data_IF_435134606013
#
_entry.id   IF_435134606013
#
_cell.length_a   1.000
_cell.length_b   1.000
_cell.length_c   1.000
_cell.angle_alpha   90.00
_cell.angle_beta   90.00
_cell.angle_gamma   90.00
#
_symmetry.space_group_name_H-M   'P 1'
#
loop_
_entity.id
_entity.type
_entity.pdbx_description
1 polymer ?
#
# COMPACT_ATOMS: atom_id res chain seq x y z
N UNK A 1 8.39 -33.58 36.28
CA UNK A 1 7.56 -32.81 36.39
C UNK A 1 7.70 -31.16 35.25
N UNK A 2 7.28 -31.65 33.84
CA UNK A 2 7.61 -31.11 32.91
C UNK A 2 6.11 -31.60 32.06
N UNK A 3 5.17 -31.54 31.99
CA UNK A 3 3.90 -32.12 31.18
C UNK A 3 2.48 -31.36 31.56
N UNK A 4 2.49 -29.98 31.33
CA UNK A 4 1.47 -28.93 31.62
C UNK A 4 1.27 -28.16 30.71
N UNK A 5 2.14 -27.77 29.44
CA UNK A 5 2.11 -27.03 28.58
C UNK A 5 1.65 -27.44 27.20
N UNK A 6 1.10 -28.09 26.99
CA UNK A 6 0.88 -28.50 25.27
C UNK A 6 -0.85 -28.83 25.14
N UNK A 7 -1.65 -29.32 26.37
CA UNK A 7 -2.81 -29.34 26.08
C UNK A 7 -3.87 -27.84 25.55
N UNK A 8 -3.09 -26.51 26.39
CA UNK A 8 -4.18 -25.74 25.80
C UNK A 8 -3.75 -24.79 24.23
N UNK A 9 -2.77 -25.61 23.30
CA UNK A 9 -2.99 -25.20 22.01
C UNK A 9 -3.62 -25.75 21.51
N UNK A 10 -4.41 -27.31 21.78
CA UNK A 10 -5.45 -27.57 21.00
C UNK A 10 -6.88 -27.17 21.22
N UNK A 11 -7.22 -26.32 22.57
CA UNK A 11 -8.22 -26.24 23.12
C UNK A 11 -8.57 -24.36 22.48
N UNK A 12 -7.40 -23.70 21.78
CA UNK A 12 -7.27 -22.92 21.15
C UNK A 12 -7.66 -23.07 20.02
N UNK A 13 -7.44 -24.14 19.12
CA UNK A 13 -7.46 -23.86 18.01
C UNK A 13 -9.40 -23.66 17.66
N UNK A 14 -10.12 -24.39 18.75
CA UNK A 14 -11.75 -24.75 18.56
C UNK A 14 -11.91 -23.38 18.92
N UNK A 15 -11.65 -22.80 19.97
CA UNK A 15 -12.26 -21.35 20.41
C UNK A 15 -11.82 -20.29 19.43
N UNK A 16 -10.87 -20.25 18.59
CA UNK A 16 -10.62 -19.58 17.27
C UNK A 16 -11.75 -19.42 16.49
N UNK A 17 -12.29 -20.72 16.19
CA UNK A 17 -13.46 -20.59 15.04
C UNK A 17 -14.81 -20.08 15.51
N UNK A 18 -15.13 -20.10 17.37
CA UNK A 18 -15.81 -19.49 18.30
C UNK A 18 -16.22 -17.73 17.65
N UNK A 19 -15.44 -16.98 17.83
CA UNK A 19 -15.56 -16.03 17.67
C UNK A 19 -15.46 -15.02 16.38
N UNK A 20 -15.48 -16.13 15.36
CA UNK A 20 -15.37 -15.57 13.82
C UNK A 20 -17.33 -15.37 13.47
N UNK A 21 -17.85 -16.03 14.48
CA UNK A 21 -19.65 -15.35 14.22
C UNK A 21 -20.00 -14.18 13.86
N UNK A 22 -20.80 -13.72 13.14
CA UNK A 22 -20.42 -12.20 12.24
C UNK A 22 -21.81 -12.04 13.35
N UNK A 23 -20.85 -10.96 14.90
CA UNK A 23 -21.77 -10.60 16.16
C UNK A 23 -22.90 -9.83 14.87
N UNK A 24 -23.94 -10.42 16.30
CA UNK A 24 -25.40 -9.82 16.02
C UNK A 24 -24.81 -8.06 15.76
N UNK A 25 -25.46 -7.93 14.94
CA UNK A 25 -25.45 -6.32 14.63
C UNK A 25 -26.90 -5.54 14.86
N UNK A 26 -27.31 -5.50 16.09
CA UNK A 26 -28.30 -4.86 16.01
C UNK A 26 -28.69 -4.17 15.10
N UNK A 27 -29.77 -4.43 14.10
CA UNK A 27 -30.42 -3.88 12.93
C UNK A 27 -31.38 -2.67 13.35
N UNK A 28 -30.92 -1.57 13.28
CA UNK A 28 -31.57 -0.41 13.61
C UNK A 28 -30.89 0.70 14.19
N UNK A 29 -29.66 0.72 14.51
CA UNK A 29 -28.78 1.93 15.13
C UNK A 29 -28.83 2.81 13.95
N UNK A 30 -29.11 4.16 13.78
CA UNK A 30 -29.32 5.07 13.28
C UNK A 30 -27.61 4.95 12.42
N UNK A 31 -27.55 4.80 10.94
CA UNK A 31 -26.03 4.40 10.68
C UNK A 31 -25.83 5.52 9.86
N UNK A 32 -26.56 6.79 9.89
CA UNK A 32 -26.15 8.31 9.35
C UNK A 32 -25.64 9.15 10.45
N UNK A 33 -26.36 8.58 11.72
CA UNK A 33 -25.98 9.02 12.99
C UNK A 33 -24.31 9.24 13.26
N UNK A 34 -24.08 7.34 13.06
CA UNK A 34 -22.68 7.29 13.11
C UNK A 34 -21.52 8.18 12.63
N UNK A 35 -22.20 8.20 10.88
CA UNK A 35 -21.29 8.57 10.14
C UNK A 35 -21.21 10.03 10.21
N UNK A 36 -22.11 10.66 10.39
CA UNK A 36 -22.05 12.29 11.02
C UNK A 36 -20.88 12.37 12.32
N UNK A 37 -21.31 11.25 13.46
CA UNK A 37 -19.83 11.47 14.39
C UNK A 37 -18.84 10.99 14.37
N UNK A 38 -18.19 10.32 13.20
CA UNK A 38 -17.32 10.33 12.69
C UNK A 38 -16.70 11.49 11.82
N UNK A 39 -17.50 11.74 10.69
CA UNK A 39 -16.78 13.49 9.81
C UNK A 39 -16.95 14.39 11.10
N UNK A 40 -17.27 14.40 12.43
CA UNK A 40 -17.10 14.94 13.40
C UNK A 40 -15.49 15.17 13.97
N UNK A 41 -15.80 14.05 14.06
CA UNK A 41 -14.54 13.54 15.08
C UNK A 41 -13.20 13.50 13.77
N UNK A 42 -13.41 13.31 12.88
CA UNK A 42 -12.34 13.41 11.79
C UNK A 42 -11.75 15.28 12.09
N UNK A 43 -12.88 15.82 11.63
CA UNK A 43 -12.88 17.02 11.87
C UNK A 43 -12.10 17.87 13.22
N UNK A 44 -12.71 17.40 14.06
CA UNK A 44 -11.68 17.65 15.60
C UNK A 44 -10.18 17.35 15.40
N UNK A 45 -10.03 16.22 14.98
CA UNK A 45 -8.26 15.56 14.76
C UNK A 45 -7.65 16.33 13.90
N UNK A 46 -8.42 16.64 12.35
CA UNK A 46 -7.52 17.64 11.41
C UNK A 46 -7.38 19.13 12.57
N UNK A 47 -8.02 19.70 12.85
CA UNK A 47 -7.99 20.96 13.77
C UNK A 47 -7.02 20.66 14.84
N UNK A 48 -7.17 19.74 15.42
CA UNK A 48 -5.58 19.46 16.26
C UNK A 48 -4.56 19.24 15.53
N UNK A 49 -4.04 18.41 14.64
CA UNK A 49 -3.10 17.96 13.99
C UNK A 49 -2.62 19.59 12.80
N UNK A 50 -3.42 20.79 12.68
CA UNK A 50 -2.81 21.55 12.18
C UNK A 50 -2.20 22.51 13.44
N UNK A 51 -2.90 22.34 14.23
CA UNK A 51 -2.19 23.11 15.54
C UNK A 51 -0.96 22.42 15.94
N UNK A 52 -0.99 21.38 15.69
CA UNK A 52 0.82 20.93 15.81
C UNK A 52 1.58 20.95 15.29
N UNK A 53 1.07 20.75 13.80
CA UNK A 53 1.52 21.09 12.63
C UNK A 53 2.49 22.94 12.66
N UNK A 54 1.89 23.85 13.04
CA UNK A 54 1.94 25.22 13.12
C UNK A 54 2.96 25.29 14.26
N UNK A 55 2.63 24.24 15.47
CA UNK A 55 4.32 24.58 16.41
C UNK A 55 5.29 24.07 15.97
N UNK A 56 5.72 22.89 14.99
CA UNK A 56 6.35 21.92 14.25
C UNK A 56 7.60 23.15 13.83
N UNK A 57 6.49 24.23 12.96
CA UNK A 57 6.98 24.81 12.01
C UNK A 57 7.61 25.97 13.08
N UNK A 58 7.09 26.56 14.16
CA UNK A 58 7.41 27.59 15.35
C UNK A 58 8.79 27.16 15.32
N UNK A 59 8.98 25.96 16.09
CA UNK A 59 10.23 25.36 16.70
C UNK A 59 11.27 24.98 15.78
N UNK A 60 10.85 24.91 14.35
CA UNK A 60 11.91 24.85 13.20
C UNK A 60 12.35 26.50 12.91
N UNK A 61 11.82 27.01 13.23
CA UNK A 61 12.36 28.80 13.29
C UNK A 61 13.04 29.20 14.08
N UNK A 62 12.91 28.97 15.55
CA UNK A 62 13.40 28.68 16.49
C UNK A 62 15.40 28.01 16.63
N UNK A 63 15.13 26.50 15.87
CA UNK A 63 16.45 25.54 15.93
C UNK A 63 17.45 26.26 14.68
N UNK A 64 16.65 26.81 13.82
CA UNK A 64 16.80 27.60 13.03
C UNK A 64 18.18 28.16 12.84
N UNK A 65 17.11 29.73 13.68
CA UNK A 65 18.05 31.09 14.13
C UNK A 65 18.96 30.73 15.00
N UNK A 66 18.88 29.74 15.80
CA UNK A 66 19.75 28.75 17.04
C UNK A 66 20.92 28.59 16.43
N UNK A 67 20.93 27.93 15.43
CA UNK A 67 22.04 27.32 14.79
C UNK A 67 22.95 27.98 13.53
N UNK A 68 22.15 29.42 13.10
CA UNK A 68 22.77 30.68 11.92
C UNK A 68 23.98 31.28 13.35
N UNK A 69 23.51 31.01 14.64
CA UNK A 69 24.36 32.11 15.42
C UNK A 69 25.56 30.85 16.11
N UNK A 70 26.02 30.06 15.81
CA UNK A 70 26.83 29.00 15.39
C UNK A 70 27.36 28.59 14.71
N UNK A 71 28.62 30.04 14.12
CA UNK A 71 29.01 29.04 12.62
C UNK A 71 30.23 28.66 12.48
N UNK A 72 30.12 27.95 13.87
CA UNK A 72 31.68 26.53 14.40
C UNK A 72 31.14 25.66 13.58
N UNK A 73 29.74 25.16 13.86
CA UNK A 73 29.23 23.88 14.02
C UNK A 73 29.00 23.35 12.32
N UNK A 74 29.81 22.98 11.26
CA UNK A 74 29.68 22.42 9.91
C UNK A 74 28.83 21.55 9.80
N UNK A 75 28.58 20.85 11.18
CA UNK A 75 28.05 19.33 11.55
C UNK A 75 26.68 19.89 11.04
N UNK A 76 25.93 20.44 10.98
CA UNK A 76 24.16 21.13 10.76
C UNK A 76 24.52 21.04 9.32
N UNK A 77 23.92 20.11 8.64
CA UNK A 77 23.25 20.24 7.27
C UNK A 77 22.23 21.28 7.54
N UNK A 78 21.91 21.99 6.51
CA UNK A 78 20.82 22.99 6.13
C UNK A 78 19.62 22.06 6.56
N UNK A 79 18.61 22.63 7.61
CA UNK A 79 17.82 21.66 7.75
C UNK A 79 16.38 22.34 7.41
N UNK A 80 15.86 21.59 6.48
CA UNK A 80 14.86 21.66 5.58
C UNK A 80 13.77 22.10 6.20
N UNK A 81 12.85 22.81 6.27
CA UNK A 81 11.43 23.33 7.05
C UNK A 81 10.65 21.91 6.85
N UNK A 82 9.67 22.18 7.81
CA UNK A 82 8.33 21.36 8.16
C UNK A 82 7.80 21.38 6.83
N UNK A 83 8.09 20.03 5.86
CA UNK A 83 6.96 20.03 4.72
C UNK A 83 5.65 20.34 4.89
N UNK A 84 5.09 21.18 4.76
CA UNK A 84 3.46 21.71 4.48
C UNK A 84 3.38 21.13 3.18
N UNK A 85 2.46 19.98 3.33
CA UNK A 85 2.11 18.99 2.71
C UNK A 85 0.83 19.80 1.94
N UNK A 86 1.16 20.67 1.53
CA UNK A 86 0.08 21.17 0.26
C UNK A 86 0.21 20.08 -0.80
N UNK A 87 -1.56 19.32 -0.61
CA UNK A 87 -1.96 18.27 -1.29
C UNK A 87 -2.07 19.28 -2.80
N UNK A 88 -1.83 19.17 -4.25
CA UNK A 88 -2.60 19.86 -4.97
C UNK A 88 -1.26 19.76 -6.18
N UNK A 89 -1.97 20.58 -7.14
CA UNK A 89 -1.15 20.13 -8.58
C UNK A 89 0.35 20.79 -8.17
N UNK A 90 1.00 20.11 -9.27
CA UNK A 90 3.15 19.96 -9.21
C UNK A 90 3.42 19.75 -8.10
N UNK A 91 2.74 19.59 -6.59
CA UNK A 91 3.39 19.10 -6.02
C UNK A 91 3.71 17.60 -5.63
N UNK A 92 5.37 17.29 -5.33
CA UNK A 92 5.75 15.97 -6.14
C UNK A 92 5.66 15.20 -4.92
N UNK A 93 6.02 14.37 -4.49
CA UNK A 93 6.63 13.17 -3.24
C UNK A 93 8.22 13.53 -3.46
N UNK A 94 8.77 12.92 -2.12
CA UNK A 94 9.81 12.17 -2.59
C UNK A 94 10.32 11.15 -2.60
N UNK A 95 10.96 10.71 -3.91
CA UNK A 95 11.18 9.36 -3.99
C UNK A 95 12.03 8.20 -2.94
N UNK A 96 11.94 8.09 -2.04
CA UNK A 96 12.34 6.93 -1.15
C UNK A 96 13.27 5.68 -1.92
N UNK A 97 14.89 6.26 -1.60
CA UNK A 97 15.75 4.77 -1.65
C UNK A 97 15.83 4.09 -0.80
N UNK A 98 14.91 3.08 -0.23
CA UNK A 98 15.14 1.72 0.15
C UNK A 98 13.74 1.26 1.23
N UNK A 99 13.47 0.47 1.84
CA UNK A 99 12.70 -0.05 2.50
C UNK A 99 11.98 0.90 3.26
N UNK A 100 10.85 1.54 3.01
CA UNK A 100 10.34 2.17 3.81
C UNK A 100 9.81 1.45 5.06
N UNK A 101 10.49 1.83 6.42
CA UNK A 101 10.28 1.23 7.53
C UNK A 101 8.50 1.45 8.26
N UNK A 102 7.97 1.66 7.48
CA UNK A 102 6.34 1.16 7.63
C UNK A 102 6.75 -0.42 7.77
N UNK A 103 6.60 -1.04 9.26
CA UNK A 103 6.70 -1.59 9.51
C UNK A 103 5.08 -2.23 9.49
N UNK A 104 4.42 -2.48 8.29
CA UNK A 104 3.28 -3.02 8.39
C UNK A 104 3.02 -4.55 9.75
N UNK A 105 2.50 -3.87 10.58
CA UNK A 105 2.07 -4.80 11.51
C UNK A 105 1.13 -5.80 11.05
N UNK A 106 2.20 -7.49 11.49
CA UNK A 106 1.02 -8.46 10.63
C UNK A 106 -0.19 -8.20 11.12
N UNK A 107 -0.54 -7.76 12.25
CA UNK A 107 -1.73 -7.64 12.34
C UNK A 107 -2.66 -6.42 11.90
N UNK A 108 -3.97 -6.68 11.89
CA UNK A 108 -4.85 -5.91 11.16
C UNK A 108 -4.87 -4.28 11.61
N UNK A 109 -4.11 -3.69 10.96
CA UNK A 109 -3.81 -2.54 11.70
C UNK A 109 -5.15 -1.35 11.31
N UNK A 110 -6.07 -1.74 12.13
CA UNK A 110 -6.91 -0.70 12.26
C UNK A 110 -6.67 0.58 12.20
N UNK A 111 -6.57 1.66 11.35
CA UNK A 111 -6.45 3.00 12.02
C UNK A 111 -7.40 3.41 12.43
N UNK A 112 -7.49 3.55 13.96
CA UNK A 112 -8.49 3.77 14.88
C UNK A 112 -8.41 5.27 14.62
N UNK A 113 -9.16 6.23 15.39
CA UNK A 113 -9.04 7.71 15.75
C UNK A 113 -8.27 7.83 16.82
N UNK A 114 -8.58 6.88 18.38
CA UNK A 114 -8.13 7.45 18.91
C UNK A 114 -6.33 6.98 19.20
N UNK A 115 -5.88 6.04 17.99
CA UNK A 115 -4.16 5.76 17.90
C UNK A 115 -4.20 7.62 16.35
N UNK A 116 -4.46 8.01 15.96
CA UNK A 116 -4.11 9.16 15.70
C UNK A 116 -4.03 10.45 16.37
N UNK A 117 -5.14 10.18 17.29
CA UNK A 117 -5.26 11.02 18.36
C UNK A 117 -4.29 11.17 19.59
N UNK A 118 -3.57 9.81 19.79
CA UNK A 118 -2.27 9.95 20.80
C UNK A 118 -1.11 10.35 19.88
N UNK A 119 -0.88 10.15 18.84
CA UNK A 119 0.13 10.51 18.04
C UNK A 119 0.34 11.85 18.01
N UNK A 120 -0.91 12.64 17.48
CA UNK A 120 -0.67 13.95 17.42
C UNK A 120 -0.35 14.44 19.15
N UNK A 121 -1.10 13.73 20.19
CA UNK A 121 -1.07 14.26 21.45
C UNK A 121 0.67 14.40 21.83
N UNK A 122 1.24 13.17 21.60
CA UNK A 122 2.88 12.47 22.11
C UNK A 122 3.55 13.65 21.30
N UNK A 123 3.47 14.00 19.78
CA UNK A 123 4.02 15.17 19.08
C UNK A 123 4.37 16.17 19.56
N UNK A 124 2.80 17.01 20.01
CA UNK A 124 3.06 17.76 20.48
C UNK A 124 3.74 18.25 21.82
N UNK A 125 4.07 16.81 22.99
CA UNK A 125 5.00 16.87 24.10
C UNK A 125 6.23 17.00 23.54
N UNK A 126 6.15 16.07 22.64
CA UNK A 126 8.01 16.32 22.29
C UNK A 126 8.37 17.77 21.32
N UNK A 127 7.40 18.35 21.12
CA UNK A 127 7.65 19.69 20.63
C UNK A 127 7.85 20.55 21.39
N UNK A 128 6.49 20.51 22.91
CA UNK A 128 7.37 21.51 23.87
C UNK A 128 8.31 21.23 24.46
N UNK A 129 9.20 19.46 25.16
CA UNK A 129 10.19 19.68 25.55
C UNK A 129 11.17 19.72 24.62
N UNK A 130 11.29 19.90 23.08
CA UNK A 130 12.66 20.32 22.25
C UNK A 130 12.68 22.02 22.72
N UNK A 131 11.43 22.67 22.77
CA UNK A 131 11.73 24.18 23.31
C UNK A 131 12.13 24.55 24.15
N UNK A 132 11.96 23.67 25.33
CA UNK A 132 12.12 23.90 26.93
C UNK A 132 13.80 23.61 27.05
N UNK A 133 14.22 22.32 25.90
CA UNK A 133 15.52 22.33 26.01
C UNK A 133 16.02 23.37 25.33
N UNK A 134 15.91 24.05 24.71
CA UNK A 134 16.22 25.29 23.69
C UNK A 134 16.52 26.37 24.42
N UNK A 135 15.69 26.85 25.10
CA UNK A 135 15.55 27.69 26.28
C UNK A 135 16.83 27.96 27.52
N UNK A 136 17.55 26.97 27.65
CA UNK A 136 18.24 26.39 27.98
C UNK A 136 20.16 26.46 27.54
N UNK A 137 20.19 27.07 26.56
CA UNK A 137 21.05 27.32 25.81
C UNK A 137 21.82 28.38 26.24
N UNK A 138 21.69 29.19 27.00
CA UNK A 138 22.35 30.73 27.41
C UNK A 138 23.35 30.09 28.62
N UNK A 139 22.97 28.80 29.59
CA UNK A 139 24.00 28.37 30.49
C UNK A 139 24.59 27.24 30.20
N UNK A 140 24.94 26.51 28.64
CA UNK A 140 25.49 25.69 28.76
C UNK A 140 27.29 26.46 28.62
N UNK A 141 27.99 25.19 28.72
CA UNK A 141 29.28 24.88 27.77
C UNK A 141 29.49 24.63 26.60
N UNK A 142 30.33 24.75 25.79
CA UNK A 142 30.50 24.30 24.32
C UNK A 142 29.84 22.94 24.12
N UNK A 143 30.41 22.00 24.99
CA UNK A 143 30.18 20.73 24.77
C UNK A 143 29.17 20.37 24.66
N UNK A 144 28.22 20.50 26.44
CA UNK A 144 26.81 20.47 26.02
C UNK A 144 26.18 20.94 25.43
N UNK A 145 26.19 22.69 24.62
CA UNK A 145 25.48 23.26 23.60
C UNK A 145 25.35 22.51 22.70
N UNK A 146 26.97 21.88 22.04
CA UNK A 146 26.72 21.35 20.91
C UNK A 146 26.02 19.91 20.94
N UNK A 147 25.88 19.18 22.16
CA UNK A 147 25.39 17.74 22.44
C UNK A 147 23.57 18.29 22.34
N UNK A 148 23.13 19.52 22.64
CA UNK A 148 21.59 19.96 22.85
C UNK A 148 21.22 19.99 21.34
N UNK A 149 21.58 21.02 20.74
CA UNK A 149 21.92 21.06 19.22
C UNK A 149 21.87 19.36 18.28
N UNK A 150 22.48 18.66 18.98
CA UNK A 150 22.52 17.31 18.36
C UNK A 150 21.09 16.75 18.39
N UNK A 151 21.26 16.80 20.11
CA UNK A 151 19.27 16.18 19.94
C UNK A 151 18.22 17.48 19.37
N UNK A 152 18.29 18.44 19.78
CA UNK A 152 17.48 19.19 18.73
C UNK A 152 17.07 19.06 17.28
N UNK A 153 17.92 18.67 16.70
CA UNK A 153 18.34 18.25 15.34
C UNK A 153 17.32 17.04 14.93
N UNK A 154 17.99 15.83 15.79
CA UNK A 154 17.41 14.72 15.62
C UNK A 154 15.88 14.63 16.13
N UNK A 155 15.57 15.11 17.15
CA UNK A 155 14.12 15.37 17.38
C UNK A 155 13.53 15.91 16.62
N UNK A 156 13.90 17.16 15.74
CA UNK A 156 13.05 17.51 14.60
C UNK A 156 12.89 16.69 13.66
N UNK A 157 14.23 16.32 13.25
CA UNK A 157 13.95 15.20 11.94
C UNK A 157 12.91 14.27 12.07
N UNK A 158 12.97 13.62 13.53
CA UNK A 158 11.92 12.54 13.75
C UNK A 158 10.72 13.14 13.91
N UNK A 159 10.54 14.36 14.51
CA UNK A 159 8.68 14.88 14.59
C UNK A 159 8.75 15.45 13.29
N UNK A 160 9.08 15.93 12.10
CA UNK A 160 8.72 15.69 10.88
C UNK A 160 8.31 14.72 10.18
N UNK A 161 9.07 13.71 10.05
CA UNK A 161 8.65 12.50 9.68
C UNK A 161 6.97 11.97 10.60
N UNK A 162 7.12 12.18 11.87
CA UNK A 162 6.03 11.61 12.37
C UNK A 162 4.74 12.50 12.30
N UNK A 163 4.70 13.77 11.70
CA UNK A 163 3.58 14.72 11.34
C UNK A 163 3.35 14.49 9.98
N UNK A 164 4.20 13.88 8.72
CA UNK A 164 3.94 13.52 7.85
C UNK A 164 3.39 12.12 7.71
N UNK A 165 3.72 10.83 8.92
CA UNK A 165 2.80 9.93 8.67
C UNK A 165 1.29 10.19 9.90
N UNK A 166 1.01 11.08 10.58
CA UNK A 166 0.35 11.15 11.16
C UNK A 166 -0.87 12.36 10.10
N UNK A 167 -0.27 12.70 9.23
CA UNK A 167 -1.04 13.57 7.76
C UNK A 167 -1.74 12.42 7.20
N UNK A 168 -0.45 11.36 6.15
CA UNK A 168 -1.02 10.35 5.45
C UNK A 168 -2.28 9.83 6.45
N UNK A 169 -2.47 9.31 7.66
CA UNK A 169 -3.54 8.75 8.50
C UNK A 169 -4.67 9.34 7.80
N UNK A 170 -4.62 10.85 8.73
CA UNK A 170 -5.53 11.40 8.58
C UNK A 170 -6.37 11.78 6.63
N UNK A 171 -5.55 11.63 5.89
CA UNK A 171 -5.79 11.43 4.38
C UNK A 171 -6.49 10.33 4.60
N UNK A 172 -6.06 9.10 4.71
CA UNK A 172 -6.14 8.05 4.54
C UNK A 172 -8.06 7.59 4.98
N UNK A 173 -7.81 8.16 5.94
CA UNK A 173 -9.04 7.98 6.95
C UNK A 173 -10.64 9.03 6.04
N UNK A 174 -10.29 10.11 5.94
CA UNK A 174 -10.71 10.84 5.12
C UNK A 174 -11.49 10.27 3.89
N UNK A 175 -10.25 9.78 3.05
CA UNK A 175 -10.74 8.80 1.38
C UNK A 175 -11.51 8.06 1.74
N UNK A 176 -11.46 7.10 2.79
CA UNK A 176 -12.04 6.10 3.18
C UNK A 176 -13.42 6.32 3.77
N UNK A 177 -13.70 6.91 4.61
CA UNK A 177 -14.79 7.59 5.11
C UNK A 177 -15.71 8.36 3.85
N UNK A 178 -15.23 8.43 3.17
CA UNK A 178 -16.08 9.57 2.28
C UNK A 178 -16.37 8.45 0.86
N UNK A 179 -15.40 7.48 0.84
CA UNK A 179 -15.64 6.11 -0.10
C UNK A 179 -16.81 5.11 0.18
N UNK A 180 -16.66 4.81 1.80
CA UNK A 180 -17.64 4.00 2.44
C UNK A 180 -19.23 4.81 2.34
N UNK A 181 -19.13 6.43 2.69
CA UNK A 181 -20.49 7.11 2.52
C UNK A 181 -21.59 6.80 1.25
N UNK A 182 -20.12 7.07 0.21
CA UNK A 182 -20.40 6.95 -1.50
C UNK A 182 -20.58 5.42 -1.75
N UNK A 183 -20.62 4.11 -1.87
CA UNK A 183 -20.98 3.27 -1.92
C UNK A 183 -20.88 2.02 -0.59
N UNK A 184 -21.59 2.29 -0.05
CA UNK A 184 -21.82 1.21 1.38
C UNK A 184 -21.76 0.04 0.69
N UNK A 185 -23.28 -0.14 0.13
CA UNK A 185 -23.21 -1.66 -0.81
C UNK A 185 -22.08 -2.58 -1.38
N UNK A 186 -21.30 -1.45 -2.03
CA UNK A 186 -20.18 -1.98 -2.68
C UNK A 186 -19.21 -2.52 -1.43
N UNK A 187 -18.79 -1.89 -0.26
CA UNK A 187 -18.05 -1.73 0.94
C UNK A 187 -18.53 -3.21 1.72
N UNK A 188 -19.42 -3.61 1.72
CA UNK A 188 -20.33 -4.37 2.38
C UNK A 188 -20.33 -5.92 1.47
N UNK A 189 -20.27 -5.81 0.30
CA UNK A 189 -19.75 -6.88 -0.29
C UNK A 189 -17.90 -7.54 -0.27
N UNK A 190 -17.65 -6.40 -0.07
CA UNK A 190 -15.92 -6.57 -0.04
C UNK A 190 -15.45 -6.81 1.29
N UNK A 191 -16.08 -6.24 2.13
CA UNK A 191 -16.24 -6.91 3.42
C UNK A 191 -16.42 -8.49 3.97
N UNK A 192 -18.01 -8.75 3.01
CA UNK A 192 -17.80 -10.23 3.25
C UNK A 192 -16.23 -11.10 2.51
N UNK A 193 -16.02 -10.45 1.21
CA UNK A 193 -14.85 -11.33 0.92
C UNK A 193 -13.88 -11.55 1.51
N UNK A 194 -13.56 -10.13 1.99
CA UNK A 194 -12.54 -9.92 3.14
C UNK A 194 -12.56 -11.46 4.24
N UNK A 195 -13.55 -11.56 5.20
CA UNK A 195 -13.99 -12.83 5.93
C UNK A 195 -13.78 -13.70 5.15
N UNK A 196 -14.39 -14.26 3.79
CA UNK A 196 -14.06 -15.75 3.37
C UNK A 196 -12.38 -15.55 3.33
N UNK A 197 -11.98 -14.92 2.59
CA UNK A 197 -10.19 -15.17 2.82
C UNK A 197 -9.81 -15.37 3.67
N UNK A 198 -9.89 -14.37 4.89
CA UNK A 198 -9.77 -15.06 6.50
C UNK A 198 -10.29 -16.52 7.18
N UNK A 199 -11.49 -16.85 6.33
CA UNK A 199 -12.03 -18.10 6.95
C UNK A 199 -10.95 -19.18 6.08
N UNK A 200 -11.21 -19.06 4.75
CA UNK A 200 -10.12 -20.16 4.22
C UNK A 200 -8.72 -20.02 4.61
N UNK A 201 -8.09 -19.07 4.69
CA UNK A 201 -7.02 -19.08 5.83
C UNK A 201 -6.04 -19.73 7.01
N UNK A 202 -7.35 -19.60 7.74
CA UNK A 202 -7.57 -19.81 9.11
C UNK A 202 -7.74 -21.91 8.69
N UNK A 203 -8.73 -21.77 7.82
CA UNK A 203 -8.65 -23.51 7.24
C UNK A 203 -7.76 -24.04 7.03
N UNK A 204 -6.83 -23.46 6.34
CA UNK A 204 -5.63 -23.72 5.78
C UNK A 204 -4.70 -24.05 6.86
N UNK A 205 -4.12 -22.95 7.48
CA UNK A 205 -3.30 -23.26 8.87
C UNK A 205 -3.79 -24.54 9.86
N UNK A 206 -4.94 -24.77 10.03
CA UNK A 206 -5.91 -25.85 11.16
C UNK A 206 -4.98 -26.78 10.32
N UNK A 207 -5.67 -27.07 9.04
CA UNK A 207 -5.04 -28.72 8.19
C UNK A 207 -3.59 -28.53 8.26
N UNK A 208 -2.66 -27.82 8.10
CA UNK A 208 -1.29 -27.65 8.37
C UNK A 208 -0.70 -28.21 9.68
N UNK A 209 -1.43 -27.65 10.68
CA UNK A 209 -1.24 -27.95 11.51
C UNK A 209 -1.97 -29.22 12.10
N UNK A 210 -3.22 -30.03 11.70
CA UNK A 210 -3.54 -31.54 11.53
C UNK A 210 -2.49 -32.43 10.79
N UNK A 211 -1.83 -31.78 9.90
CA UNK A 211 -0.55 -32.72 9.52
C UNK A 211 0.91 -32.81 10.03
N UNK A 212 0.86 -31.80 10.79
CA UNK A 212 2.25 -31.42 11.76
C UNK A 212 2.74 -33.07 11.99
N UNK A 213 4.06 -33.58 12.03
CA UNK A 213 4.48 -35.36 12.27
C UNK A 213 3.97 -35.15 13.84
N UNK A 214 4.22 -33.45 15.04
CA UNK A 214 4.28 -33.87 16.33
C UNK A 214 2.64 -34.33 16.66
N UNK A 215 1.28 -33.44 15.82
CA UNK A 215 0.37 -33.21 16.23
C UNK A 215 -0.18 -34.78 16.21
N UNK A 216 0.08 -35.84 15.38
CA UNK A 216 -0.48 -37.13 15.28
C UNK A 216 0.22 -38.00 16.68
N UNK A 217 1.17 -37.62 17.34
CA UNK A 217 1.76 -38.24 17.92
C UNK A 217 1.17 -38.38 19.52
N UNK A 218 0.26 -37.85 19.83
CA UNK A 218 -0.68 -37.28 21.22
C UNK A 218 -1.78 -37.72 21.34
N UNK A 219 -2.35 -38.28 19.78
CA UNK A 219 -3.84 -38.82 19.95
C UNK A 219 -3.82 -40.58 20.04
N UNK A 220 -4.44 -41.06 20.90
CA UNK A 220 -5.05 -42.53 20.71
C UNK A 220 -5.70 -43.18 20.05
N UNK A 221 -4.59 -43.27 18.62
CA UNK A 221 -4.87 -43.17 17.07
C UNK A 221 -5.55 -44.08 16.94
N UNK A 222 -6.28 -45.25 17.44
CA UNK A 222 -6.87 -46.37 16.76
C UNK A 222 -8.93 -46.07 16.80
N UNK A 223 -9.25 -45.16 17.81
CA UNK A 223 -10.53 -44.77 18.20
C UNK A 223 -10.62 -43.12 17.42
N UNK A 224 -9.91 -42.88 17.15
CA UNK A 224 -9.83 -41.08 16.85
C UNK A 224 -9.58 -40.80 15.02
N UNK A 225 -8.92 -42.09 14.26
CA UNK A 225 -8.32 -41.89 13.22
C UNK A 225 -9.85 -41.41 12.29
N UNK A 226 -11.10 -42.37 12.44
CA UNK A 226 -12.31 -42.01 11.69
C UNK A 226 -12.43 -40.16 11.44
N UNK A 227 -12.52 -40.36 12.76
CA UNK A 227 -13.35 -38.67 13.00
C UNK A 227 -12.41 -37.82 12.41
N UNK A 228 -11.14 -37.43 12.88
CA UNK A 228 -9.93 -37.04 12.08
C UNK A 228 -10.06 -37.18 10.30
N UNK A 229 -10.37 -38.14 10.02
CA UNK A 229 -9.99 -38.01 8.39
C UNK A 229 -11.31 -36.95 7.96
N UNK A 230 -12.00 -37.40 9.05
CA UNK A 230 -13.32 -37.05 8.44
C UNK A 230 -13.51 -35.60 8.67
N UNK A 231 -12.94 -34.86 9.55
CA UNK A 231 -13.12 -33.27 10.37
C UNK A 231 -12.29 -33.12 8.50
N UNK A 232 -10.45 -33.32 8.51
CA UNK A 232 -10.05 -33.12 7.77
C UNK A 232 -10.73 -33.18 6.12
N UNK A 233 -11.50 -34.26 5.82
CA UNK A 233 -11.59 -33.61 4.61
C UNK A 233 -12.98 -32.60 4.37
N UNK A 234 -13.71 -32.36 5.67
CA UNK A 234 -14.56 -31.29 5.42
C UNK A 234 -14.53 -29.97 5.74
N UNK A 235 -12.66 -29.75 6.37
CA UNK A 235 -11.76 -28.45 6.10
C UNK A 235 -11.36 -28.30 4.58
N UNK A 236 -11.30 -29.52 3.89
CA UNK A 236 -10.26 -29.55 2.24
C UNK A 236 -11.89 -29.23 1.60
N UNK A 237 -12.90 -29.76 1.90
CA UNK A 237 -13.80 -29.64 1.03
C UNK A 237 -14.79 -28.03 1.22
N UNK A 238 -14.29 -27.47 2.47
CA UNK A 238 -14.58 -26.04 2.74
C UNK A 238 -13.67 -24.81 2.20
N UNK A 239 -12.04 -25.40 2.43
CA UNK A 239 -11.10 -24.55 2.08
C UNK A 239 -11.51 -24.35 0.04
N UNK A 240 -11.58 -25.34 -0.51
CA UNK A 240 -11.62 -25.57 -1.89
C UNK A 240 -12.65 -24.67 -2.30
N UNK A 241 -14.04 -24.72 -1.78
CA UNK A 241 -15.38 -24.28 -2.05
C UNK A 241 -15.20 -22.36 -1.61
N UNK A 242 -14.38 -21.61 -0.61
CA UNK A 242 -14.16 -20.51 -0.57
C UNK A 242 -13.25 -20.19 -1.62
N UNK A 243 -11.80 -21.12 -1.91
CA UNK A 243 -11.16 -20.64 -2.43
C UNK A 243 -11.92 -20.49 -4.45
N UNK A 244 -12.85 -21.32 -4.60
CA UNK A 244 -13.35 -21.27 -5.82
C UNK A 244 -14.14 -19.89 -5.92
N UNK A 245 -14.98 -19.45 -4.70
CA UNK A 245 -15.89 -18.34 -4.70
C UNK A 245 -14.90 -16.92 -4.71
N UNK A 246 -13.77 -17.09 -3.97
CA UNK A 246 -12.36 -15.80 -4.19
C UNK A 246 -12.50 -15.89 -5.85
N UNK A 247 -11.77 -16.92 -6.39
CA UNK A 247 -11.21 -17.01 -7.86
C UNK A 247 -11.95 -16.52 -9.06
N UNK A 248 -13.64 -17.27 -8.38
CA UNK A 248 -14.29 -16.81 -9.41
C UNK A 248 -14.61 -15.26 -9.34
N UNK A 249 -14.20 -14.51 -8.51
CA UNK A 249 -14.18 -13.27 -7.99
C UNK A 249 -12.70 -12.29 -9.09
N UNK A 250 -11.61 -13.41 -8.92
CA UNK A 250 -10.42 -12.75 -9.64
C UNK A 250 -10.56 -11.94 -10.79
N UNK A 251 -11.12 -11.28 -11.70
CA UNK A 251 -11.25 -10.94 -12.98
C UNK A 251 -10.06 -10.99 -13.31
N UNK A 252 -9.92 -11.52 -14.68
CA UNK A 252 -9.00 -11.59 -15.70
C UNK A 252 -8.15 -10.25 -15.66
N UNK A 253 -7.24 -10.37 -15.58
CA UNK A 253 -6.57 -8.90 -15.64
C UNK A 253 -7.03 -7.86 -17.60
N UNK A 254 -7.77 -6.96 -17.29
CA UNK A 254 -7.42 -5.85 -18.65
C UNK A 254 -6.48 -5.32 -18.81
N UNK A 255 -5.88 -5.93 -19.48
CA UNK A 255 -4.47 -5.65 -20.50
C UNK A 255 -5.26 -4.02 -21.43
N UNK A 256 -4.40 -2.95 -21.04
CA UNK A 256 -4.84 -1.91 -22.15
C UNK A 256 -4.47 -1.94 -23.62
N UNK A 257 -5.29 -1.56 -24.53
CA UNK A 257 -4.66 -1.34 -25.57
C UNK A 257 -3.64 -0.99 -26.15
N UNK A 258 -3.12 0.06 -25.44
CA UNK A 258 -2.09 0.91 -26.07
C UNK A 258 -0.78 -0.01 -25.27
N UNK A 259 -0.36 -0.88 -24.93
CA UNK A 259 0.55 -1.30 -24.72
C UNK A 259 1.09 -2.37 -26.12
N UNK A 260 2.34 -2.01 -25.72
CA UNK A 260 2.93 -2.95 -27.15
C UNK A 260 4.06 -3.64 -26.72
N UNK A 261 3.94 -5.21 -27.17
CA UNK A 261 5.05 -5.88 -26.87
C UNK A 261 6.01 -6.55 -27.66
N UNK A 262 7.53 -6.38 -27.21
CA UNK A 262 8.02 -6.64 -28.44
C UNK A 262 9.18 -7.49 -27.88
N UNK A 263 9.42 -8.96 -29.11
CA UNK A 263 10.11 -9.54 -28.86
C UNK A 263 11.55 -9.58 -29.21
N UNK A 264 12.62 -9.82 -28.11
CA UNK A 264 13.96 -9.59 -28.36
C UNK A 264 14.25 -10.68 -28.40
N UNK A 265 15.85 -12.02 -28.76
CA UNK A 265 16.29 -13.10 -29.06
C UNK A 265 16.35 -13.98 -27.66
N UNK A 266 16.15 -12.95 -26.33
CA UNK A 266 16.50 -13.36 -24.75
C UNK A 266 15.06 -12.92 -24.28
N UNK A 267 14.05 -12.26 -24.74
CA UNK A 267 12.85 -11.96 -24.32
C UNK A 267 11.82 -11.26 -24.37
N UNK A 268 10.73 -10.54 -23.68
CA UNK A 268 9.98 -10.12 -24.07
C UNK A 268 9.97 -8.64 -23.52
N UNK A 269 9.79 -7.39 -24.11
CA UNK A 269 9.87 -6.12 -23.60
C UNK A 269 8.32 -5.44 -23.51
N UNK A 270 7.78 -5.13 -22.20
CA UNK A 270 6.27 -4.58 -22.70
C UNK A 270 6.52 -3.03 -22.60
N UNK A 271 6.06 -2.38 -23.83
CA UNK A 271 6.26 -1.15 -24.16
C UNK A 271 5.22 -0.26 -23.75
N UNK A 272 5.28 1.09 -23.22
CA UNK A 272 4.22 1.59 -22.40
C UNK A 272 4.22 3.09 -22.52
N UNK A 273 3.87 3.68 -23.16
CA UNK A 273 3.35 5.48 -23.47
C UNK A 273 3.12 5.46 -22.17
N UNK A 274 3.97 6.75 -21.96
CA UNK A 274 3.23 7.19 -20.26
C UNK A 274 3.32 9.20 -21.12
N UNK A 275 2.40 9.91 -21.17
CA UNK A 275 2.08 11.44 -20.95
C UNK A 275 2.33 11.73 -19.21
N UNK A 276 2.93 13.08 -19.33
CA UNK A 276 3.19 13.70 -18.15
C UNK A 276 3.20 15.09 -18.67
N UNK A 277 2.79 16.01 -17.42
CA UNK A 277 2.51 16.85 -17.18
C UNK A 277 3.44 17.72 -15.98
N UNK A 278 4.35 17.15 -15.57
CA UNK A 278 5.75 17.14 -14.48
C UNK A 278 6.56 17.44 -14.87
N UNK A 279 6.91 19.43 -14.34
CA UNK A 279 7.80 19.54 -15.34
C UNK A 279 9.34 18.99 -14.43
N UNK A 280 9.56 18.59 -14.06
CA UNK A 280 10.46 18.52 -12.93
C UNK A 280 11.09 16.47 -13.66
N UNK A 281 11.85 17.22 -14.92
CA UNK A 281 12.45 16.13 -15.74
C UNK A 281 13.24 14.67 -14.67
N UNK A 282 13.84 15.39 -13.76
CA UNK A 282 14.86 14.32 -13.32
C UNK A 282 13.79 13.65 -12.34
N UNK A 283 13.05 14.16 -11.66
CA UNK A 283 11.99 13.34 -10.81
C UNK A 283 11.69 12.37 -12.02
N UNK A 284 10.65 12.87 -12.85
CA UNK A 284 10.29 11.90 -13.81
C UNK A 284 10.98 10.60 -14.16
N UNK A 285 12.36 11.38 -14.26
CA UNK A 285 13.18 9.67 -15.23
C UNK A 285 13.45 9.40 -13.68
N UNK A 286 13.46 9.40 -12.28
CA UNK A 286 13.64 8.61 -11.22
C UNK A 286 12.32 7.24 -10.92
N UNK A 287 11.59 8.06 -11.30
CA UNK A 287 9.95 7.38 -10.89
C UNK A 287 10.26 6.38 -12.28
N UNK A 288 10.51 6.89 -13.33
CA UNK A 288 10.92 5.57 -14.79
C UNK A 288 11.86 4.61 -14.07
N UNK A 289 13.19 5.03 -13.74
CA UNK A 289 14.06 4.11 -13.57
C UNK A 289 13.35 2.97 -12.54
N UNK A 290 12.69 3.59 -10.95
CA UNK A 290 12.41 3.27 -10.12
C UNK A 290 11.24 1.37 -10.83
N UNK A 291 10.23 2.19 -11.59
CA UNK A 291 9.05 1.28 -11.67
C UNK A 291 9.86 0.12 -13.03
N UNK A 292 10.88 0.65 -13.93
CA UNK A 292 11.68 -0.58 -15.02
C UNK A 292 12.60 -0.99 -14.47
N UNK A 293 13.59 -0.85 -13.30
CA UNK A 293 14.08 -1.41 -12.40
C UNK A 293 13.11 -2.89 -11.52
N UNK A 294 12.35 -2.60 -11.11
CA UNK A 294 11.06 -3.47 -10.26
C UNK A 294 10.39 -4.56 -11.15
N UNK A 295 10.04 -4.05 -12.50
CA UNK A 295 9.31 -4.69 -13.75
C UNK A 295 10.42 -5.71 -14.40
N UNK A 296 11.43 -5.73 -13.86
CA UNK A 296 12.67 -6.51 -14.64
C UNK A 296 12.71 -7.86 -13.89
N UNK A 297 12.28 -9.17 -14.96
CA UNK A 297 12.00 -10.27 -14.12
C UNK A 297 12.84 -11.19 -15.11
N UNK A 298 14.01 -12.25 -14.58
CA UNK A 298 14.44 -13.30 -15.27
C UNK A 298 14.14 -14.68 -15.10
N UNK A 299 13.79 -15.75 -15.92
CA UNK A 299 13.45 -17.09 -15.55
C UNK A 299 13.93 -17.54 -16.78
N UNK A 300 14.26 -18.72 -16.48
CA UNK A 300 14.74 -19.90 -17.07
C UNK A 300 15.73 -19.23 -18.78
N UNK A 301 16.90 -18.42 -18.05
CA UNK A 301 17.13 -17.57 -19.27
C UNK A 301 16.09 -16.43 -20.12
N UNK A 302 14.60 -16.61 -19.91
CA UNK A 302 14.15 -15.53 -20.34
C UNK A 302 13.77 -14.61 -19.46
N UNK A 303 14.40 -13.33 -20.33
CA UNK A 303 14.33 -12.20 -19.97
C UNK A 303 12.97 -10.40 -19.95
N UNK A 304 12.32 -10.64 -18.81
CA UNK A 304 10.40 -9.74 -18.99
C UNK A 304 11.39 -8.67 -18.86
N UNK A 305 11.23 -7.33 -19.07
CA UNK A 305 11.01 -5.87 -18.76
C UNK A 305 9.70 -5.17 -19.44
N UNK A 306 10.11 -3.98 -18.90
CA UNK A 306 8.65 -3.04 -18.85
C UNK A 306 9.92 -1.73 -19.75
N UNK A 307 9.39 -1.10 -20.62
CA UNK A 307 9.90 0.01 -20.87
C UNK A 307 8.64 1.42 -21.19
N UNK A 308 9.30 2.34 -20.50
CA UNK A 308 8.46 3.51 -20.48
C UNK A 308 8.92 4.74 -21.33
N UNK A 309 8.06 4.70 -22.25
CA UNK A 309 7.82 5.70 -23.31
C UNK A 309 7.46 7.20 -22.90
N UNK A 310 8.17 8.18 -21.99
CA UNK A 310 7.60 9.36 -21.56
C UNK A 310 7.50 9.94 -22.59
N UNK A 311 6.63 10.68 -22.66
CA UNK A 311 5.78 12.21 -23.33
C UNK A 311 5.86 13.30 -22.36
N UNK A 312 6.01 13.92 -22.27
CA UNK A 312 6.24 15.51 -21.93
C UNK A 312 5.19 16.12 -22.42
N UNK A 313 4.08 16.82 -22.29
CA UNK A 313 3.25 17.91 -22.18
C UNK A 313 3.18 18.97 -21.21
N UNK A 314 3.29 19.68 -21.98
CA UNK A 314 3.21 21.28 -20.65
C UNK A 314 2.25 21.56 -20.52
N UNK A 315 2.06 21.94 -19.26
CA UNK A 315 1.05 22.37 -18.70
C UNK A 315 0.48 23.69 -19.31
N UNK A 316 0.62 24.19 -19.71
CA UNK A 316 0.21 25.67 -21.18
C UNK A 316 -0.40 24.78 -22.16
N UNK A 317 0.49 23.45 -22.70
CA UNK A 317 -0.26 22.83 -24.06
C UNK A 317 -1.39 22.11 -23.42
N UNK A 318 -1.63 21.59 -22.70
CA UNK A 318 -1.79 20.51 -21.52
C UNK A 318 -3.89 21.54 -21.55
N UNK A 319 -3.68 22.37 -20.95
CA UNK A 319 -4.69 23.34 -20.95
C UNK A 319 -4.78 24.17 -21.86
N UNK A 320 -4.16 24.23 -23.17
CA UNK A 320 -4.64 25.04 -24.37
C UNK A 320 -4.65 26.79 -23.76
N UNK A 321 -3.30 26.68 -22.89
CA UNK A 321 -3.25 28.41 -22.25
C UNK A 321 -3.83 29.13 -21.65
N UNK A 322 -5.16 28.30 -20.96
CA UNK A 322 -6.10 28.78 -20.37
C UNK A 322 -6.64 27.63 -19.36
N UNK A 323 -6.62 28.72 -17.67
CA UNK A 323 -7.16 28.50 -16.76
C UNK A 323 -5.63 27.36 -16.23
N UNK A 324 -4.42 27.59 -16.86
CA UNK A 324 -3.68 26.43 -16.32
C UNK A 324 -3.55 26.79 -14.41
N UNK A 325 -3.79 25.18 -13.66
CA UNK A 325 -3.69 25.40 -12.02
C UNK A 325 -2.35 25.91 -11.56
N UNK A 326 -2.48 26.44 -10.58
CA UNK A 326 -1.49 27.20 -10.27
C UNK A 326 -0.83 25.93 -9.64
N UNK A 327 0.33 25.98 -8.88
CA UNK A 327 1.59 25.37 -7.94
C UNK A 327 0.74 25.05 -6.39
N UNK A 328 0.43 23.39 -6.28
CA UNK A 328 -0.02 23.41 -4.93
C UNK A 328 -1.87 23.71 -5.12
N UNK A 329 -2.08 23.96 -5.89
CA UNK A 329 -3.52 24.52 -6.17
C UNK A 329 -4.38 22.47 -6.09
N UNK A 330 -6.00 22.95 -5.42
CA UNK A 330 -6.47 21.49 -5.88
C UNK A 330 -6.88 21.85 -7.24
N UNK A 331 -7.04 20.44 -8.11
CA UNK A 331 -7.75 20.44 -9.08
C UNK A 331 -8.75 19.66 -9.22
N UNK A 332 -9.92 19.75 -10.21
CA UNK A 332 -10.62 19.09 -11.09
C UNK A 332 -9.90 17.61 -11.52
N UNK A 333 -9.45 16.37 -10.39
CA UNK A 333 -9.07 15.03 -11.69
C UNK A 333 -9.26 14.78 -12.19
N UNK A 334 -10.88 14.70 -12.89
CA UNK A 334 -11.40 14.07 -13.92
C UNK A 334 -11.46 15.02 -15.11
N UNK A 335 -11.99 16.17 -15.08
CA UNK A 335 -11.31 17.11 -16.14
C UNK A 335 -10.12 17.03 -16.53
N UNK A 336 -8.77 17.44 -15.76
CA UNK A 336 -7.18 17.46 -15.84
C UNK A 336 -7.03 15.66 -16.41
N UNK A 337 -6.90 14.68 -16.46
CA UNK A 337 -7.19 13.18 -16.88
C UNK A 337 -7.81 13.32 -18.56
N UNK A 338 -8.82 14.05 -18.77
CA UNK A 338 -9.47 13.96 -19.44
C UNK A 338 -8.62 14.49 -21.24
N UNK A 339 -8.01 15.51 -20.16
CA UNK A 339 -6.62 16.65 -21.34
C UNK A 339 -5.83 16.06 -22.00
N UNK A 340 -5.22 14.43 -21.54
CA UNK A 340 -4.03 13.90 -22.03
C UNK A 340 -4.71 13.40 -23.22
N UNK A 341 -4.20 12.92 -23.88
CA UNK A 341 -4.33 11.87 -25.08
C UNK A 341 -4.33 10.31 -24.68
N UNK A 342 -5.76 10.04 -25.56
CA UNK A 342 -6.25 8.59 -25.29
C UNK A 342 -4.89 7.26 -25.17
N UNK A 343 -4.60 7.25 -26.06
CA UNK A 343 -3.31 6.22 -26.51
C UNK A 343 -2.45 6.00 -25.66
N UNK A 344 -2.00 6.25 -23.77
CA UNK A 344 -1.07 5.93 -23.23
C UNK A 344 -1.46 6.14 -21.93
N UNK A 345 -0.89 5.66 -20.82
CA UNK A 345 -0.81 5.91 -19.55
C UNK A 345 -0.79 7.33 -19.12
N UNK A 346 -0.53 8.25 -18.26
CA UNK A 346 -0.64 9.25 -17.29
C UNK A 346 0.26 8.88 -15.79
N UNK A 347 1.17 9.77 -16.34
CA UNK A 347 1.98 10.08 -14.70
C UNK A 347 1.39 11.67 -14.76
N UNK A 348 0.82 11.86 -13.23
CA UNK A 348 0.39 13.93 -12.88
C UNK A 348 0.17 13.71 -11.56
N UNK A 349 0.17 14.90 -10.84
CA UNK A 349 -0.13 15.19 -9.96
C UNK A 349 -1.41 15.84 -9.34
N UNK A 350 -1.76 15.70 -8.29
CA UNK A 350 -3.22 16.99 -7.68
C UNK A 350 -3.66 15.74 -6.75
N UNK A 351 -3.34 14.63 -6.59
CA UNK A 351 -4.28 13.96 -5.49
C UNK A 351 -3.49 14.50 -3.77
N UNK A 352 -4.04 13.43 -2.99
CA UNK A 352 -3.76 13.38 -1.66
C UNK A 352 -2.97 12.53 -1.54
N UNK A 353 -2.50 11.58 -2.10
CA UNK A 353 -2.15 10.53 -1.71
C UNK A 353 -2.03 9.50 -2.95
N UNK A 354 -0.91 9.07 -3.04
CA UNK A 354 -0.39 8.51 -4.80
C UNK A 354 -1.58 7.06 -4.82
N UNK A 355 -2.20 7.17 -5.67
CA UNK A 355 -3.10 6.27 -6.21
C UNK A 355 -3.40 6.00 -7.89
N UNK A 356 -3.63 4.99 -8.45
CA UNK A 356 -4.11 4.76 -9.99
C UNK A 356 -5.68 5.23 -10.32
N UNK A 357 -5.80 6.36 -10.95
CA UNK A 357 -7.28 6.37 -11.35
C UNK A 357 -7.32 6.69 -12.98
N UNK A 358 -8.46 5.09 -13.33
CA UNK A 358 -8.05 4.86 -14.55
C UNK A 358 -6.73 4.41 -15.20
N UNK A 359 -6.35 4.97 -16.14
CA UNK A 359 -5.23 4.84 -16.94
C UNK A 359 -3.87 5.65 -16.25
N UNK A 360 -4.25 6.23 -15.50
CA UNK A 360 -3.17 7.64 -14.73
C UNK A 360 -2.57 6.88 -13.37
N UNK A 361 -1.26 7.29 -13.00
CA UNK A 361 -1.22 7.28 -11.75
C UNK A 361 -0.69 8.28 -11.47
N UNK A 362 -1.80 9.16 -10.63
CA UNK A 362 -1.82 10.25 -10.17
C UNK A 362 -0.91 10.43 -8.40
N UNK A 363 -0.15 10.79 -8.17
CA UNK A 363 1.01 11.30 -7.58
C UNK A 363 0.14 11.87 -6.01
N UNK A 364 0.32 11.42 -4.95
CA UNK A 364 0.24 12.67 -3.89
C UNK A 364 1.50 13.60 -3.20
N UNK A 365 1.76 13.97 -2.55
CA UNK A 365 2.72 14.57 -1.74
C UNK A 365 3.57 14.16 -0.80
N UNK A 366 3.02 13.05 -0.38
CA UNK A 366 3.56 12.10 0.80
C UNK A 366 4.84 11.36 -0.01
N UNK A 367 6.11 11.18 0.72
CA UNK A 367 7.13 10.75 0.56
C UNK A 367 6.47 9.08 -0.06
N UNK A 368 7.08 8.22 -0.98
CA UNK A 368 6.86 7.23 -1.95
C UNK A 368 7.92 6.15 -2.20
N UNK A 369 7.94 4.94 -1.83
CA UNK A 369 8.96 4.12 -1.95
C UNK A 369 8.90 3.31 -3.12
N UNK A 370 10.30 3.88 -4.12
CA UNK A 370 10.03 2.90 -5.23
C UNK A 370 9.28 1.59 -5.77
N UNK A 371 8.88 0.92 -4.41
CA UNK A 371 8.09 -0.13 -4.96
C UNK A 371 6.73 0.00 -4.88
N UNK A 372 6.08 0.93 -3.73
CA UNK A 372 5.08 1.22 -3.85
C UNK A 372 4.26 2.16 -5.71
N UNK A 373 5.44 2.32 -6.07
CA UNK A 373 5.11 3.38 -7.62
C UNK A 373 5.15 2.10 -8.45
N UNK A 374 5.73 1.04 -7.85
CA UNK A 374 5.54 -0.30 -9.12
C UNK A 374 4.34 -1.13 -8.91
N UNK A 375 3.89 -1.18 -7.70
CA UNK A 375 2.93 -1.35 -7.30
C UNK A 375 1.55 -0.37 -8.29
N UNK A 376 1.62 0.57 -7.99
CA UNK A 376 0.53 1.09 -8.83
C UNK A 376 0.94 1.37 -10.22
N UNK A 377 2.20 1.04 -10.52
CA UNK A 377 2.25 0.67 -11.93
C UNK A 377 1.06 -0.66 -12.36
N UNK A 378 1.21 -1.59 -11.61
CA UNK A 378 0.57 -2.68 -11.97
C UNK A 378 -0.74 -2.51 -12.49
N UNK A 379 -1.01 -1.77 -11.98
CA UNK A 379 -3.13 -1.33 -12.42
C UNK A 379 -2.59 -0.58 -13.44
N UNK A 380 -1.86 0.19 -13.71
CA UNK A 380 -1.75 0.58 -15.33
C UNK A 380 -1.53 -0.82 -16.63
N UNK A 381 -0.97 -1.60 -16.31
CA UNK A 381 -1.14 -3.11 -16.63
C UNK A 381 -1.77 -3.86 -16.73
N UNK A 382 -2.92 -2.97 -16.32
CA UNK A 382 -4.37 -4.22 -15.79
C UNK A 382 -4.45 -5.08 -14.73
N UNK A 383 -3.57 -5.21 -13.50
CA UNK A 383 -3.44 -6.11 -12.57
C UNK A 383 -4.17 -5.54 -11.48
N UNK A 384 -4.98 -6.23 -11.05
CA UNK A 384 -5.84 -5.78 -9.73
C UNK A 384 -4.84 -6.55 -8.58
N UNK A 385 -5.19 -5.15 -7.43
CA UNK A 385 -4.74 -5.68 -5.87
C UNK A 385 -5.21 -7.39 -5.59
N UNK A 386 -3.67 -8.12 -5.28
CA UNK A 386 -3.87 -9.74 -4.50
C UNK A 386 -4.05 -9.52 -3.23
N UNK A 387 -4.80 -8.46 -2.75
CA UNK A 387 -5.25 -8.46 -1.32
C UNK A 387 -6.87 -7.93 -1.68
N UNK A 388 -7.66 -8.42 -0.06
CA UNK A 388 -9.18 -7.93 -0.14
C UNK A 388 -9.15 -6.98 1.22
N UNK A 389 -9.95 -5.82 1.01
CA UNK A 389 -10.15 -5.25 2.17
C UNK A 389 -11.56 -5.55 2.71
N UNK A 390 -11.69 -5.03 4.30
CA UNK A 390 -12.58 -5.49 4.99
C UNK A 390 -12.63 -3.97 5.40
N UNK A 391 -14.04 -3.92 5.99
CA UNK A 391 -14.25 -2.61 7.03
C UNK A 391 -15.08 -3.13 8.27
N UNK A 392 -14.57 -2.67 9.74
CA UNK A 392 -15.46 -3.06 10.70
C UNK A 392 -15.94 -1.37 11.33
N UNK A 393 -17.19 -1.08 11.44
CA UNK A 393 -17.90 0.02 12.40
C UNK A 393 -17.49 -0.30 13.29
N UNK A 394 -16.98 0.96 14.06
CA UNK A 394 -16.00 1.20 15.86
C UNK A 394 -17.51 2.34 16.27
N UNK A 395 -18.45 2.62 15.88
CA UNK A 395 -19.22 3.13 16.22
C UNK A 395 -18.72 4.79 16.25
N UNK A 396 -18.70 5.23 17.39
CA UNK A 396 -17.83 6.70 17.82
C UNK A 396 -16.38 6.61 18.04
N UNK A 397 -15.56 5.96 17.65
CA UNK A 397 -13.92 5.72 17.68
C UNK A 397 -13.92 5.68 15.79
N UNK A 398 -15.15 5.59 15.02
CA UNK A 398 -14.34 5.22 13.37
C UNK A 398 -14.86 4.30 12.93
N UNK A 399 -13.94 3.62 12.48
CA UNK A 399 -13.90 2.76 11.71
C UNK A 399 -12.51 2.04 11.43
N UNK A 400 -12.12 0.35 11.20
CA UNK A 400 -10.56 0.15 11.51
C UNK A 400 -11.27 -0.57 9.51
N UNK A 401 -9.91 -0.42 8.90
CA UNK A 401 -10.08 -1.10 7.29
C UNK A 401 -8.86 -2.28 7.84
N UNK A 402 -9.49 -3.44 7.33
CA UNK A 402 -8.78 -4.71 7.72
C UNK A 402 -8.23 -4.95 6.27
N UNK A 403 -7.14 -5.88 6.33
CA UNK A 403 -6.63 -6.63 5.05
C UNK A 403 -6.26 -8.07 5.09
N UNK A 404 -6.44 -8.80 3.86
CA UNK A 404 -5.94 -10.14 4.13
C UNK A 404 -5.26 -10.07 2.55
N UNK A 405 -4.22 -10.63 2.74
CA UNK A 405 -3.37 -10.43 1.06
C UNK A 405 -3.61 -12.37 0.81
N UNK A 406 -3.99 -11.89 -0.16
CA UNK A 406 -4.03 -13.35 -1.19
C UNK A 406 -3.27 -14.05 -1.75
N UNK A 407 -1.99 -13.36 -1.80
CA UNK A 407 -0.22 -13.95 -2.27
C UNK A 407 0.52 -13.10 -1.82
N UNK A 408 1.21 -12.86 -0.78
CA UNK A 408 2.64 -12.54 -0.19
C UNK A 408 3.69 -12.17 -0.95
N UNK A 409 3.74 -12.90 -1.66
CA UNK A 409 4.82 -13.63 -2.95
C UNK A 409 4.51 -11.97 -3.77
N UNK A 410 3.66 -11.70 -4.61
CA UNK A 410 2.58 -10.82 -5.87
C UNK A 410 3.23 -9.64 -4.56
N UNK A 411 4.06 -8.41 -5.84
CA UNK A 411 4.00 -7.11 -5.63
C UNK A 411 2.67 -6.71 -5.59
N UNK A 412 1.47 -7.09 -6.19
CA UNK A 412 0.36 -6.32 -6.22
C UNK A 412 -0.59 -6.95 -4.80
N UNK A 413 -0.12 -7.83 -4.24
CA UNK A 413 -0.65 -8.39 -2.53
C UNK A 413 0.34 -7.62 -1.93
N UNK A 414 1.59 -7.89 -1.78
CA UNK A 414 2.76 -6.90 -0.78
C UNK A 414 3.49 -5.55 -1.66
N UNK A 415 3.11 -4.88 -1.88
CA UNK A 415 4.27 -3.71 -1.89
C UNK A 415 5.30 -3.68 -1.41
N UNK A 416 5.22 -4.06 -0.41
CA UNK A 416 6.26 -3.55 0.55
C UNK A 416 7.46 -5.12 0.52
N UNK A 417 6.88 -5.90 0.38
CA UNK A 417 8.04 -7.61 0.14
C UNK A 417 7.46 -8.31 -1.26
N UNK A 418 6.67 -8.24 -1.68
CA UNK A 418 6.15 -8.77 -2.61
C UNK A 418 6.81 -8.77 -3.96
N UNK A 419 7.02 -9.54 -5.21
CA UNK A 419 7.73 -9.02 -6.15
C UNK A 419 7.20 -9.18 -7.38
N UNK A 420 7.12 -8.75 -8.60
CA UNK A 420 6.95 -8.66 -9.66
C UNK A 420 6.73 -10.36 -10.40
N UNK A 421 6.22 -10.86 -10.94
CA UNK A 421 6.18 -12.58 -11.02
C UNK A 421 6.14 -12.28 -12.99
N UNK A 422 7.00 -13.68 -13.28
CA UNK A 422 6.94 -14.31 -14.09
C UNK A 422 5.31 -14.05 -15.17
N UNK A 423 4.66 -14.47 -14.52
CA UNK A 423 2.65 -14.63 -14.54
C UNK A 423 2.63 -13.87 -14.69
N UNK A 424 2.82 -12.30 -14.41
CA UNK A 424 2.36 -11.06 -14.68
C UNK A 424 2.92 -10.94 -16.44
N UNK A 425 3.79 -11.19 -17.35
CA UNK A 425 4.14 -11.35 -17.97
C UNK A 425 3.36 -12.31 -18.90
N UNK A 426 3.64 -13.11 -18.53
CA UNK A 426 2.67 -13.80 -18.58
C UNK A 426 0.76 -14.19 -19.53
N UNK A 427 0.58 -13.46 -18.45
CA UNK A 427 -0.75 -12.83 -18.61
C UNK A 427 -0.82 -11.98 -19.81
N UNK A 428 0.00 -10.45 -19.36
CA UNK A 428 -0.02 -9.57 -20.64
C UNK A 428 0.00 -10.23 -22.39
N UNK A 429 1.44 -11.15 -22.63
CA UNK A 429 1.36 -11.80 -23.60
C UNK A 429 0.05 -12.85 -23.95
N UNK A 430 -0.42 -13.35 -23.38
CA UNK A 430 -1.25 -13.84 -23.54
C UNK A 430 -2.72 -13.22 -24.19
N UNK A 431 -3.22 -12.02 -23.59
CA UNK A 431 -3.92 -11.50 -23.99
C UNK A 431 -3.92 -10.63 -25.27
N UNK A 432 -2.43 -9.97 -24.99
CA UNK A 432 -1.84 -9.37 -26.06
C UNK A 432 -2.13 -10.30 -27.71
N UNK A 433 -1.40 -11.47 -27.58
CA UNK A 433 -1.60 -12.48 -28.31
C UNK A 433 -2.96 -13.06 -28.78
N UNK A 434 -4.37 -13.23 -27.63
CA UNK A 434 -5.31 -13.60 -27.86
C UNK A 434 -6.11 -12.28 -29.27
N UNK A 435 -5.66 -10.94 -28.58
CA UNK A 435 -6.30 -9.90 -29.30
C UNK A 435 -5.86 -9.76 -30.63
N UNK A 436 -5.00 -9.79 -31.02
CA UNK A 436 -4.31 -9.81 -32.29
C UNK A 436 -4.93 -11.09 -33.31
N UNK A 437 -4.92 -12.10 -32.74
CA UNK A 437 -5.45 -13.18 -33.36
C UNK A 437 -7.01 -12.54 -33.66
N UNK A 438 -7.88 -12.21 -32.71
CA UNK A 438 -8.95 -12.12 -33.11
C UNK A 438 -9.12 -11.13 -34.10
N UNK A 439 -8.44 -9.62 -34.30
CA UNK A 439 -8.39 -8.99 -35.15
C UNK A 439 -7.90 -9.40 -36.69
N UNK A 440 -7.30 -10.05 -36.65
CA UNK A 440 -6.73 -10.73 -38.17
C UNK A 440 -7.53 -11.71 -38.93
N UNK A 441 -8.97 -12.02 -38.13
CA UNK A 441 -9.90 -13.21 -38.83
C UNK A 441 -9.29 -14.97 -39.54
N UNK A 442 -7.90 -14.79 -39.33
CA UNK A 442 -7.46 -15.73 -39.50
C UNK A 442 -7.07 -16.62 -38.58
N UNK A 443 -7.31 -18.01 -38.63
CA UNK A 443 -6.68 -19.12 -38.08
C UNK A 443 -5.13 -19.30 -38.55
N UNK A 444 -4.07 -18.59 -38.03
CA UNK A 444 -3.13 -18.91 -37.93
C UNK A 444 -2.48 -19.18 -36.51
N UNK A 445 -2.44 -19.98 -35.88
CA UNK A 445 -2.45 -20.93 -34.59
C UNK A 445 -0.63 -20.65 -34.40
N UNK A 446 -0.54 -19.19 -34.10
CA UNK A 446 0.78 -18.49 -33.11
C UNK A 446 0.53 -19.32 -31.93
N UNK A 447 0.89 -20.15 -31.60
CA UNK A 447 0.46 -21.06 -29.98
C UNK A 447 1.84 -20.19 -29.39
N UNK A 448 1.76 -19.73 -28.54
CA UNK A 448 2.51 -18.79 -27.91
C UNK A 448 3.58 -20.69 -27.67
N UNK A 449 4.69 -20.94 -27.62
CA UNK A 449 5.81 -21.99 -27.55
C UNK A 449 5.59 -22.23 -25.85
N UNK A 450 4.61 -23.17 -25.85
CA UNK A 450 4.16 -23.40 -24.46
C UNK A 450 5.57 -24.04 -23.68
N UNK A 451 6.80 -24.51 -25.09
CA UNK A 451 7.86 -24.92 -24.35
C UNK A 451 8.96 -24.46 -23.86
N UNK A 452 8.80 -22.92 -24.29
CA UNK A 452 9.55 -22.20 -22.97
C UNK A 452 9.13 -21.61 -22.02
N UNK A 453 7.71 -22.51 -21.65
CA UNK A 453 7.65 -22.43 -20.34
C UNK A 453 7.40 -23.38 -19.00
N UNK A 454 7.54 -24.38 -19.83
CA UNK A 454 7.53 -26.34 -19.03
C UNK A 454 8.25 -26.75 -18.04
N UNK A 455 9.69 -25.83 -18.56
CA UNK A 455 11.17 -26.65 -18.47
C UNK A 455 11.05 -26.22 -16.52
N UNK A 456 10.03 -25.71 -16.08
CA UNK A 456 10.09 -25.17 -14.27
C UNK A 456 9.26 -26.05 -13.42
N UNK A 457 9.59 -27.24 -12.96
CA UNK A 457 8.23 -28.08 -12.14
C UNK A 457 8.06 -26.92 -10.88
N UNK A 458 7.06 -27.38 -10.65
CA UNK A 458 6.64 -26.87 -8.92
C UNK A 458 7.81 -26.76 -8.33
N UNK A 459 8.11 -25.43 -7.91
CA UNK A 459 9.26 -25.44 -6.73
C UNK A 459 8.40 -25.56 -5.03
N UNK A 460 8.34 -27.04 -5.23
CA UNK A 460 8.43 -27.20 -3.88
C UNK A 460 9.33 -26.29 -2.86
N UNK A 461 8.53 -25.82 -1.84
CA UNK A 461 8.90 -25.11 -0.72
C UNK A 461 9.09 -26.16 0.69
N UNK A 462 10.91 -26.27 0.46
CA UNK A 462 11.48 -27.10 1.38
C UNK A 462 12.31 -25.98 2.11
N UNK A 463 12.82 -25.79 2.90
CA UNK A 463 13.95 -25.13 3.32
C UNK A 463 13.82 -23.58 4.13
N UNK A 464 12.79 -22.91 4.91
CA UNK A 464 13.03 -22.18 5.70
C UNK A 464 12.82 -21.90 7.16
N UNK A 465 13.50 -23.31 7.83
CA UNK A 465 14.21 -23.48 9.04
C UNK A 465 15.69 -23.03 9.59
N UNK A 466 15.55 -21.84 10.15
CA UNK A 466 16.45 -21.33 11.09
C UNK A 466 16.15 -19.62 11.45
#
# INVERSE_FOLDING_TARGET
MKFRTHARAAAWVCAGLILLAPGNTTPGADRASTYRAQAILLDQTLARYTAVAAQLEQFYRLLSSALKNEPQERLFTVLEPPRQLTHGYQVLPRVLNGRSLRQKASTPTGYSWPWTDKLITEAAQDITYLEAALDGLPGLDRAARRQLFERAVQGYLQLRNRMQNIDAHIQYNRFWQSAIARDRAGYDRETQRFYRVVERDSLRQSLLSLSAPGARAEVNWLDALPGLTLLEDRLKSRAAALTSQIDSNAATPQIPSFLRVEQSLNGWTVKVPIYTDIEDAEFVRIVKEKIEKIWHVRRAGVEFAVELNLTFISPVDLYWGEDVPNRGTTIDLERHLGLFPEDGAILTTGTVSTHVSGRAIVLGAHDIDGRILAHEFGHILGFRDSYVRGYKDLGANGFAVLEAVIDPTDIMGRSDIGAVLPAHFEKILEQVFKKANTKNGEKKDKRIPRQQFAAAGPVTLAGFGQ
#
